data_IF_662879063321
#
_entry.id   IF_662879063321
#
_cell.length_a   1.000
_cell.length_b   1.000
_cell.length_c   1.000
_cell.angle_alpha   90.00
_cell.angle_beta   90.00
_cell.angle_gamma   90.00
#
_symmetry.space_group_name_H-M   'P 1'
#
loop_
_entity.id
_entity.type
_entity.pdbx_description
1 polymer ?
#
# COMPACT_ATOMS: atom_id res chain seq x y z
N UNK A 1 -16.99 1.74 -30.18
CA UNK A 1 -16.59 1.46 -29.03
C UNK A 1 -14.95 1.30 -28.63
N UNK A 2 -15.32 2.76 -28.57
CA UNK A 2 -13.42 3.39 -28.58
C UNK A 2 -12.60 2.24 -27.00
N UNK A 3 -11.67 1.88 -27.22
CA UNK A 3 -10.64 1.36 -26.13
C UNK A 3 -10.57 2.23 -24.60
N UNK A 4 -11.28 2.13 -23.71
CA UNK A 4 -11.06 3.23 -22.84
C UNK A 4 -9.90 2.09 -21.87
N UNK A 5 -8.44 2.66 -21.91
CA UNK A 5 -7.73 1.83 -21.44
C UNK A 5 -6.53 2.85 -20.30
N UNK A 6 -6.53 1.82 -19.10
CA UNK A 6 -5.76 2.49 -18.40
C UNK A 6 -4.35 3.39 -18.70
N UNK A 7 -4.32 4.42 -18.60
CA UNK A 7 -2.78 5.63 -19.21
C UNK A 7 -2.01 5.93 -18.09
N UNK A 8 -1.95 5.62 -16.85
CA UNK A 8 -1.29 5.65 -16.12
C UNK A 8 -2.16 4.67 -14.57
N UNK A 9 -0.98 3.91 -14.08
CA UNK A 9 -1.30 3.58 -12.38
C UNK A 9 -0.10 3.15 -11.51
N UNK A 10 -0.58 4.45 -10.71
CA UNK A 10 0.47 4.67 -9.51
C UNK A 10 0.11 3.62 -8.47
N UNK A 11 0.58 2.27 -7.97
CA UNK A 11 0.08 1.63 -7.14
C UNK A 11 0.58 2.32 -5.97
N UNK A 12 0.11 2.07 -4.73
CA UNK A 12 0.95 1.98 -3.17
C UNK A 12 1.56 3.13 -2.84
N UNK A 13 0.32 3.81 -2.11
CA UNK A 13 0.76 4.64 -0.84
C UNK A 13 0.51 3.26 0.82
N UNK A 14 2.12 2.64 1.17
CA UNK A 14 1.72 1.62 2.40
C UNK A 14 1.52 3.04 3.62
N UNK A 15 0.54 2.45 4.24
CA UNK A 15 0.74 3.48 5.30
C UNK A 15 2.17 3.43 6.25
N UNK A 16 3.05 4.66 6.18
CA UNK A 16 4.40 4.44 6.44
C UNK A 16 5.00 4.10 7.59
N UNK A 17 4.42 4.04 8.85
CA UNK A 17 4.83 4.46 9.82
C UNK A 17 5.21 2.86 10.50
N UNK A 18 4.45 1.40 10.38
CA UNK A 18 4.55 0.48 10.92
C UNK A 18 4.90 -0.97 9.60
N UNK A 19 5.58 -1.15 9.21
CA UNK A 19 5.62 -2.92 8.71
C UNK A 19 6.06 -3.52 9.72
N UNK A 20 5.18 -5.01 9.79
CA UNK A 20 5.20 -5.49 11.32
C UNK A 20 5.90 -7.27 10.38
N UNK A 21 6.71 -7.73 10.82
CA UNK A 21 7.13 -8.81 10.46
C UNK A 21 5.95 -10.14 11.11
N UNK A 22 5.79 -10.58 10.02
CA UNK A 22 4.79 -11.69 10.12
C UNK A 22 5.11 -13.07 11.28
N UNK A 23 6.43 -13.06 11.30
CA UNK A 23 7.40 -14.21 12.49
C UNK A 23 6.78 -13.50 13.09
N UNK A 24 7.14 -12.15 13.84
CA UNK A 24 6.79 -11.81 15.32
C UNK A 24 5.48 -11.72 15.77
N UNK A 25 3.91 -11.91 14.54
CA UNK A 25 3.07 -11.77 15.26
C UNK A 25 2.32 -13.40 15.34
N UNK A 26 3.08 -14.27 14.96
CA UNK A 26 2.94 -15.42 14.59
C UNK A 26 3.26 -16.33 16.26
N UNK A 27 4.74 -15.63 16.81
CA UNK A 27 4.80 -15.56 17.93
C UNK A 27 4.26 -14.40 18.87
N UNK A 28 3.93 -13.17 19.03
CA UNK A 28 2.12 -13.29 20.01
C UNK A 28 1.34 -13.63 19.66
N UNK A 29 0.81 -14.43 18.48
CA UNK A 29 -0.37 -14.68 18.61
C UNK A 29 -0.44 -16.20 19.28
N UNK A 30 0.66 -16.77 19.56
CA UNK A 30 0.73 -18.18 19.82
C UNK A 30 0.66 -19.13 18.80
N UNK A 31 0.70 -19.10 17.56
CA UNK A 31 0.23 -19.80 16.75
C UNK A 31 1.52 -20.75 16.21
N UNK A 32 1.43 -21.88 15.53
CA UNK A 32 2.66 -22.71 14.87
C UNK A 32 2.81 -21.39 13.97
N UNK A 33 4.59 -21.45 13.59
CA UNK A 33 5.48 -21.00 13.05
C UNK A 33 5.74 -21.92 11.34
N UNK A 34 5.38 -20.26 10.65
CA UNK A 34 5.07 -21.04 9.16
C UNK A 34 3.30 -20.74 8.74
N UNK A 35 2.24 -20.24 10.07
CA UNK A 35 0.92 -20.15 10.06
C UNK A 35 0.69 -19.31 8.67
N UNK A 36 1.24 -18.02 9.02
CA UNK A 36 1.26 -16.82 7.91
C UNK A 36 2.33 -16.58 7.06
N UNK A 37 3.58 -17.30 7.28
CA UNK A 37 4.69 -16.88 6.31
C UNK A 37 4.34 -17.62 5.37
N UNK A 38 4.49 -18.83 5.71
CA UNK A 38 4.29 -20.19 4.72
C UNK A 38 2.53 -20.68 4.06
N UNK A 39 1.89 -20.45 5.25
CA UNK A 39 0.61 -20.60 4.82
C UNK A 39 0.09 -19.90 4.27
N UNK A 40 0.01 -18.33 4.57
CA UNK A 40 -0.30 -17.48 3.73
C UNK A 40 0.45 -16.48 2.72
N UNK A 41 1.66 -16.93 2.93
CA UNK A 41 2.91 -16.46 2.62
C UNK A 41 2.94 -14.78 2.04
N UNK A 42 2.58 -14.50 3.24
CA UNK A 42 2.93 -12.89 3.90
C UNK A 42 4.19 -12.85 4.68
N UNK A 43 4.97 -12.28 4.11
CA UNK A 43 6.66 -11.73 5.09
C UNK A 43 6.48 -10.68 6.08
N UNK A 44 5.11 -9.51 5.53
CA UNK A 44 5.07 -8.23 6.00
C UNK A 44 3.49 -8.15 6.30
N UNK A 45 3.30 -7.20 7.10
CA UNK A 45 2.04 -6.67 7.15
C UNK A 45 2.39 -5.33 7.64
N UNK A 46 1.26 -4.15 6.69
CA UNK A 46 1.19 -2.76 6.90
C UNK A 46 -0.13 -2.75 7.94
N UNK A 47 -0.45 -1.69 8.90
CA UNK A 47 -1.50 -1.06 9.27
C UNK A 47 -1.51 0.69 9.32
N UNK A 48 -2.43 0.93 9.35
CA UNK A 48 -3.01 2.01 9.54
C UNK A 48 -3.09 2.65 11.09
N UNK A 49 -2.12 3.56 11.64
CA UNK A 49 -1.97 4.43 12.89
C UNK A 49 -3.47 5.23 12.96
N UNK A 50 -3.37 6.03 13.99
CA UNK A 50 -4.68 7.30 14.11
C UNK A 50 -4.59 8.31 12.90
N UNK A 51 -3.46 8.33 12.55
CA UNK A 51 -2.91 9.59 11.49
C UNK A 51 -3.52 9.25 10.03
N UNK A 52 -3.58 7.73 9.98
CA UNK A 52 -3.46 7.59 8.32
C UNK A 52 -5.26 7.12 8.24
N UNK A 53 -5.71 7.55 7.24
CA UNK A 53 -7.25 6.78 7.18
C UNK A 53 -7.09 6.88 5.58
N UNK A 54 -8.03 6.36 4.68
CA UNK A 54 -8.34 5.92 3.51
C UNK A 54 -8.61 7.42 2.79
N UNK A 55 -9.00 7.95 3.32
CA UNK A 55 -8.46 9.31 2.80
C UNK A 55 -7.30 10.14 2.50
N UNK A 56 -6.71 10.18 3.69
CA UNK A 56 -5.34 10.57 3.67
C UNK A 56 -4.43 9.64 2.53
N UNK A 57 -4.35 8.10 2.78
CA UNK A 57 -3.72 7.00 1.72
C UNK A 57 -4.52 7.56 0.23
N UNK A 58 -5.60 7.90 0.15
CA UNK A 58 -6.09 8.01 -1.59
C UNK A 58 -5.77 9.51 -2.23
N UNK A 59 -5.40 10.47 -1.33
CA UNK A 59 -4.77 11.90 -1.83
C UNK A 59 -3.66 11.56 -2.11
N UNK A 60 -2.99 11.11 -0.84
CA UNK A 60 -1.52 10.58 -1.33
C UNK A 60 -1.45 10.02 -2.47
N UNK A 61 -2.01 9.15 -3.07
CA UNK A 61 -1.89 7.93 -4.50
C UNK A 61 -2.48 9.28 -5.42
N UNK A 62 -3.10 10.21 -5.59
CA UNK A 62 -3.82 10.77 -6.54
C UNK A 62 -2.62 12.16 -6.70
N UNK A 63 -2.37 12.48 -5.41
CA UNK A 63 -1.52 13.60 -5.56
C UNK A 63 -0.04 12.96 -6.17
N UNK A 64 0.68 12.13 -6.07
CA UNK A 64 1.60 11.24 -6.27
C UNK A 64 1.43 10.82 -8.00
N UNK A 65 0.36 10.28 -8.13
CA UNK A 65 0.04 9.69 -9.24
C UNK A 65 0.02 11.16 -10.51
N UNK A 66 -0.07 12.38 -10.01
CA UNK A 66 -0.25 13.65 -10.53
C UNK A 66 0.56 14.27 -11.26
N UNK A 67 1.18 13.89 -10.03
CA UNK A 67 3.00 14.52 -9.82
C UNK A 67 3.99 13.40 -10.98
N UNK A 68 3.73 12.46 -10.90
CA UNK A 68 4.41 11.36 -12.06
C UNK A 68 3.88 11.48 -13.19
N UNK A 69 3.23 11.59 -13.30
CA UNK A 69 1.80 11.61 -14.94
C UNK A 69 2.60 13.03 -15.34
N UNK A 70 2.85 12.68 -16.69
CA UNK A 70 3.37 14.27 -17.27
C UNK A 70 2.03 15.45 -16.92
N UNK A 71 1.08 15.15 -16.64
CA UNK A 71 -0.13 16.18 -16.51
C UNK A 71 0.47 17.54 -15.86
N UNK A 72 1.65 18.03 -14.81
CA UNK A 72 2.02 18.94 -14.01
C UNK A 72 2.87 19.71 -15.10
N UNK A 73 3.57 18.86 -16.17
CA UNK A 73 4.58 19.70 -16.70
C UNK A 73 3.92 20.57 -18.62
N UNK A 74 2.48 20.59 -18.17
CA UNK A 74 1.63 21.06 -19.37
C UNK A 74 0.96 22.95 -18.63
N UNK A 75 1.25 23.30 -17.58
CA UNK A 75 1.02 24.19 -16.80
C UNK A 75 2.03 24.91 -16.55
N UNK A 76 3.73 24.96 -16.62
CA UNK A 76 4.40 25.70 -16.77
C UNK A 76 4.95 26.55 -18.73
#
# INVERSE_FOLDING_TARGET
MDPVNYISITCLVIPFFFLHKQEALEAHDGVSKGKYTIGLGEDCLAFCTQVEDVISMSLTVVTSLLEKSFLMQIFE
#
